data_IF_383308445219
#
_entry.id   IF_383308445219
#
_cell.length_a   1.000
_cell.length_b   1.000
_cell.length_c   1.000
_cell.angle_alpha   90.00
_cell.angle_beta   90.00
_cell.angle_gamma   90.00
#
_symmetry.space_group_name_H-M   'P 1'
#
loop_
_entity.id
_entity.type
_entity.pdbx_description
1 polymer ?
#
# COMPACT_ATOMS: atom_id res chain seq x y z
N UNK A 1 35.01 -18.58 -23.83
CA UNK A 1 33.72 -17.50 -23.25
C UNK A 1 33.83 -16.44 -23.46
N UNK A 2 33.51 -15.43 -23.79
CA UNK A 2 34.15 -13.94 -23.95
C UNK A 2 33.40 -13.44 -22.70
N UNK A 3 33.64 -12.60 -21.98
CA UNK A 3 33.33 -12.09 -20.77
C UNK A 3 33.90 -10.64 -21.03
N UNK A 4 33.34 -9.91 -20.43
CA UNK A 4 33.55 -8.51 -20.06
C UNK A 4 33.21 -7.84 -19.27
N UNK A 5 34.35 -6.96 -18.48
CA UNK A 5 33.74 -6.12 -16.66
C UNK A 5 33.10 -5.17 -16.98
N UNK A 6 31.65 -4.76 -16.68
CA UNK A 6 30.68 -3.83 -16.47
C UNK A 6 30.39 -3.42 -15.06
N UNK A 7 31.39 -1.80 -15.49
CA UNK A 7 31.19 -1.21 -13.99
C UNK A 7 29.27 -0.74 -14.05
N UNK A 8 28.57 -1.04 -12.91
CA UNK A 8 27.31 -0.56 -12.64
C UNK A 8 27.62 0.68 -11.60
N UNK A 9 26.75 1.30 -11.90
CA UNK A 9 26.71 3.07 -10.87
C UNK A 9 25.32 2.82 -9.86
N UNK A 10 25.52 2.43 -8.43
CA UNK A 10 24.34 1.92 -7.73
C UNK A 10 23.73 3.68 -7.44
N UNK A 11 23.01 3.99 -7.46
CA UNK A 11 21.96 4.65 -6.68
C UNK A 11 21.09 4.46 -5.23
N UNK A 12 21.23 5.66 -4.56
CA UNK A 12 20.57 5.43 -3.44
C UNK A 12 19.42 6.50 -3.34
N UNK A 13 18.41 6.10 -3.37
CA UNK A 13 17.43 7.18 -3.30
C UNK A 13 16.86 7.73 -1.97
N UNK A 14 16.69 9.04 -1.88
CA UNK A 14 16.42 9.21 -0.66
C UNK A 14 15.24 8.82 -0.05
N UNK A 15 15.00 8.65 1.53
CA UNK A 15 13.89 8.50 2.04
C UNK A 15 12.33 9.44 2.01
N UNK A 16 11.34 8.94 1.33
CA UNK A 16 10.16 9.85 1.32
C UNK A 16 9.68 9.85 2.27
N UNK A 17 9.00 10.83 3.34
CA UNK A 17 8.44 11.27 4.51
C UNK A 17 7.31 12.03 3.81
N UNK A 18 6.15 11.58 4.23
CA UNK A 18 4.49 12.70 4.30
C UNK A 18 3.90 12.94 5.22
N UNK A 19 3.34 13.56 5.66
CA UNK A 19 2.32 14.14 6.84
C UNK A 19 1.20 13.52 6.90
N UNK A 20 0.88 12.92 7.72
CA UNK A 20 -1.17 12.36 7.82
C UNK A 20 -1.76 13.36 8.16
N UNK A 21 -2.59 14.06 7.77
CA UNK A 21 -3.15 15.10 9.16
C UNK A 21 -4.28 14.13 9.77
N UNK A 22 -4.73 14.36 11.09
CA UNK A 22 -6.04 13.88 11.58
C UNK A 22 -7.05 14.71 11.78
N UNK A 23 -8.43 14.05 11.56
CA UNK A 23 -9.64 14.89 11.92
C UNK A 23 -10.41 14.42 13.06
N UNK A 24 -10.38 15.48 13.99
CA UNK A 24 -11.92 15.25 15.12
C UNK A 24 -13.34 14.88 14.60
N UNK A 25 -13.69 13.91 15.04
CA UNK A 25 -14.90 13.73 14.69
C UNK A 25 -15.76 13.48 16.00
N UNK A 26 -17.17 14.58 16.00
CA UNK A 26 -17.66 14.40 17.25
C UNK A 26 -19.68 13.44 17.08
N UNK A 27 -19.34 12.08 16.79
CA UNK A 27 -20.54 11.30 17.02
C UNK A 27 -21.12 10.53 17.62
N UNK A 28 -22.53 10.58 17.41
CA UNK A 28 -23.53 9.21 17.93
C UNK A 28 -22.80 8.03 17.98
N UNK A 29 -22.69 6.84 18.65
CA UNK A 29 -21.99 5.98 18.38
C UNK A 29 -23.23 5.00 17.79
N UNK A 30 -23.23 4.12 16.78
CA UNK A 30 -24.49 3.49 16.26
C UNK A 30 -24.91 2.32 17.42
N UNK A 31 -23.88 1.65 18.17
CA UNK A 31 -24.31 0.74 19.24
C UNK A 31 -24.97 1.14 20.45
N UNK A 32 -24.32 1.96 20.86
CA UNK A 32 -24.54 2.43 22.35
C UNK A 32 -25.19 4.09 22.74
N UNK A 33 -25.67 4.35 21.18
CA UNK A 33 -26.23 5.48 21.54
C UNK A 33 -25.76 7.46 21.93
N UNK A 34 -24.15 7.14 22.66
CA UNK A 34 -23.29 7.76 23.19
C UNK A 34 -22.59 8.56 22.57
N UNK A 35 -23.05 9.95 22.47
CA UNK A 35 -21.87 11.17 22.24
C UNK A 35 -20.36 10.54 22.38
N UNK A 36 -19.62 10.28 20.97
CA UNK A 36 -18.35 9.93 20.98
C UNK A 36 -17.39 11.14 20.39
N UNK A 37 -16.13 11.37 20.72
CA UNK A 37 -15.28 12.27 19.98
C UNK A 37 -14.24 11.31 19.88
N UNK A 38 -13.58 11.29 18.61
CA UNK A 38 -12.53 10.39 18.12
C UNK A 38 -11.84 10.98 16.56
N UNK A 39 -10.09 10.82 17.07
CA UNK A 39 -9.66 11.28 16.13
C UNK A 39 -9.25 9.86 14.88
N UNK A 40 -9.79 10.25 13.85
CA UNK A 40 -9.05 9.44 12.51
C UNK A 40 -8.26 9.98 10.88
N UNK A 41 -7.67 9.65 10.64
CA UNK A 41 -6.96 9.98 9.54
C UNK A 41 -7.62 9.73 8.38
N UNK A 42 -8.88 9.39 8.51
CA UNK A 42 -9.99 8.34 7.23
C UNK A 42 -11.31 9.25 7.68
N UNK A 43 -12.27 8.16 7.08
CA UNK A 43 -13.77 8.74 6.92
C UNK A 43 -14.34 8.43 8.32
N UNK A 44 -15.15 9.39 8.69
CA UNK A 44 -15.79 9.44 9.87
C UNK A 44 -16.34 7.73 10.55
N UNK A 45 -15.97 7.86 11.79
CA UNK A 45 -15.76 6.31 12.26
C UNK A 45 -17.41 5.85 12.99
N UNK A 46 -18.11 5.17 13.12
CA UNK A 46 -19.44 4.45 13.07
C UNK A 46 -19.36 3.68 14.52
N UNK A 47 -18.87 3.71 15.59
CA UNK A 47 -18.87 3.11 16.80
C UNK A 47 -18.08 3.87 17.74
N UNK A 48 -17.55 4.11 18.66
CA UNK A 48 -16.89 4.75 19.74
C UNK A 48 -15.37 3.38 19.94
N UNK A 49 -14.89 3.56 20.73
CA UNK A 49 -13.69 3.25 21.08
C UNK A 49 -13.97 1.23 21.70
N UNK A 50 -15.30 1.55 22.71
CA UNK A 50 -15.46 0.35 23.16
C UNK A 50 -16.32 -0.69 22.07
N UNK A 51 -17.23 -0.09 21.91
CA UNK A 51 -18.20 -0.72 20.77
C UNK A 51 -17.19 -1.09 19.19
N UNK A 52 -16.04 -0.66 19.20
CA UNK A 52 -15.72 -0.83 18.04
C UNK A 52 -15.57 -2.76 17.80
N UNK A 53 -15.71 -3.07 16.54
CA UNK A 53 -15.54 -4.37 16.56
C UNK A 53 -13.84 -5.07 16.47
N UNK A 54 -13.63 -6.06 17.09
CA UNK A 54 -12.09 -6.34 16.93
C UNK A 54 -11.70 -6.41 15.40
N UNK A 55 -10.59 -5.52 15.66
CA UNK A 55 -9.68 -5.22 14.05
C UNK A 55 -9.94 -7.12 13.36
N UNK A 56 -9.87 -7.39 12.59
CA UNK A 56 -9.13 -8.56 12.19
C UNK A 56 -7.97 -8.56 11.88
N UNK A 57 -7.23 -9.74 12.43
CA UNK A 57 -5.70 -9.68 12.72
C UNK A 57 -5.23 -9.16 11.18
N UNK A 58 -4.29 -9.00 11.23
CA UNK A 58 -3.90 -8.04 9.73
C UNK A 58 -2.89 -9.10 9.51
N UNK A 59 -3.31 -9.48 8.33
CA UNK A 59 -2.74 -10.51 7.42
C UNK A 59 -1.37 -10.15 7.08
N UNK A 60 -0.41 -10.78 8.24
CA UNK A 60 1.03 -10.53 8.14
C UNK A 60 1.58 -10.59 6.46
N UNK A 61 1.96 -9.39 6.77
CA UNK A 61 2.69 -9.07 4.82
C UNK A 61 2.90 -9.74 3.98
N UNK A 62 1.87 -10.87 3.57
CA UNK A 62 1.85 -11.60 2.21
C UNK A 62 2.64 -11.26 1.37
N UNK A 63 4.03 -11.74 1.01
CA UNK A 63 5.25 -10.97 0.41
C UNK A 63 3.77 -10.87 -1.17
N UNK A 64 4.08 -9.78 -2.04
CA UNK A 64 3.52 -9.81 -3.01
C UNK A 64 4.38 -10.90 -3.79
N UNK A 65 3.57 -12.65 -4.01
CA UNK A 65 4.33 -12.99 -4.73
C UNK A 65 4.47 -12.47 -6.01
N UNK A 66 5.71 -12.17 -6.77
CA UNK A 66 6.21 -11.81 -7.90
C UNK A 66 5.77 -12.51 -8.97
N UNK A 67 4.65 -11.82 -9.56
CA UNK A 67 4.37 -12.81 -10.59
C UNK A 67 5.37 -12.85 -12.02
N UNK A 68 5.99 -13.90 -12.38
CA UNK A 68 7.31 -13.80 -13.30
C UNK A 68 6.39 -12.85 -14.70
N UNK A 69 7.02 -11.54 -15.09
CA UNK A 69 6.67 -10.82 -16.11
C UNK A 69 6.48 -11.84 -17.42
N UNK A 70 5.27 -11.81 -18.64
CA UNK A 70 4.99 -12.47 -19.60
C UNK A 70 6.32 -12.08 -20.30
N UNK A 71 6.13 -13.33 -20.94
CA UNK A 71 7.71 -13.20 -22.16
C UNK A 71 6.65 -12.00 -22.99
N UNK A 72 7.26 -11.07 -23.69
CA UNK A 72 6.58 -10.43 -24.81
C UNK A 72 7.52 -10.42 -26.18
N UNK A 73 6.73 -11.50 -27.10
CA UNK A 73 7.22 -12.25 -28.17
C UNK A 73 7.18 -10.70 -29.09
N UNK A 74 8.26 -9.97 -29.45
CA UNK A 74 7.80 -8.86 -30.61
C UNK A 74 8.23 -9.72 -32.35
N UNK A 75 6.50 -9.74 -32.93
CA UNK A 75 7.38 -10.22 -34.41
C UNK A 75 7.57 -8.78 -34.99
N UNK A 76 8.92 -8.83 -35.82
CA UNK A 76 9.10 -7.93 -36.50
C UNK A 76 9.33 -8.33 -37.69
N UNK A 77 8.41 -7.76 -38.56
CA UNK A 77 7.99 -7.89 -40.05
C UNK A 77 9.34 -7.60 -40.47
N UNK A 78 10.43 -8.27 -40.67
CA UNK A 78 11.40 -8.02 -41.88
C UNK A 78 11.70 -8.99 -42.25
N UNK A 79 10.99 -9.83 -43.63
CA UNK A 79 11.43 -10.75 -44.64
C UNK A 79 12.42 -10.00 -45.19
N UNK A 80 13.91 -10.48 -45.22
CA UNK A 80 15.12 -10.33 -45.74
C UNK A 80 14.75 -11.48 -46.93
N UNK A 81 14.81 -10.84 -48.14
CA UNK A 81 14.72 -11.94 -49.15
C UNK A 81 16.11 -12.55 -49.30
#
# INVERSE_FOLDING_TARGET
>A
MASKLVSVREYTVKAHKRTIHTRVFNFLCKECGVPAKRETYGSRPLYCEQCRPPQPPKKSLMKPQKAKPRPMTYKSKTDLD
#
